data_IF_775542668030
#
_entry.id   IF_775542668030
#
_cell.length_a   1.000
_cell.length_b   1.000
_cell.length_c   1.000
_cell.angle_alpha   90.00
_cell.angle_beta   90.00
_cell.angle_gamma   90.00
#
_symmetry.space_group_name_H-M   'P 1'
#
loop_
_entity.id
_entity.type
_entity.pdbx_description
1 polymer ?
#
# COMPACT_ATOMS: atom_id res chain seq x y z
N UNK A 1 36.73 15.57 51.42
CA UNK A 1 36.28 17.02 51.69
C UNK A 1 35.26 17.36 50.58
N UNK A 2 34.50 17.97 50.97
CA UNK A 2 33.31 17.85 52.00
C UNK A 2 32.18 17.69 52.26
N UNK A 3 31.62 17.03 53.14
CA UNK A 3 30.12 16.47 53.93
C UNK A 3 29.83 18.22 54.61
N UNK A 4 28.04 17.60 53.91
CA UNK A 4 27.08 18.49 55.02
C UNK A 4 25.65 17.18 55.27
N UNK A 5 25.51 16.93 56.13
CA UNK A 5 24.49 15.54 56.52
C UNK A 5 23.52 16.39 57.05
N UNK A 6 22.23 16.13 56.77
CA UNK A 6 20.99 16.17 57.38
C UNK A 6 19.93 16.50 57.22
N UNK A 7 18.51 16.80 57.65
CA UNK A 7 17.70 15.85 57.64
C UNK A 7 16.39 15.85 56.99
N UNK A 8 16.18 14.67 56.69
CA UNK A 8 14.31 14.13 56.42
C UNK A 8 13.36 14.96 57.06
N UNK A 9 12.60 15.73 55.98
CA UNK A 9 11.27 15.41 55.88
C UNK A 9 10.47 14.43 54.43
N UNK A 10 9.85 13.69 55.43
CA UNK A 10 9.30 12.27 54.40
C UNK A 10 7.52 13.44 54.15
N UNK A 11 7.92 13.75 52.76
CA UNK A 11 6.44 14.01 52.17
C UNK A 11 6.22 12.67 51.63
N UNK A 12 5.77 11.58 51.96
CA UNK A 12 5.13 10.76 51.26
C UNK A 12 3.96 11.09 50.26
N UNK A 13 4.09 11.92 49.18
CA UNK A 13 3.31 11.79 47.68
C UNK A 13 3.45 10.24 47.19
N UNK A 14 2.46 9.64 47.25
CA UNK A 14 1.84 8.12 46.97
C UNK A 14 1.54 9.00 45.25
N UNK A 15 2.52 9.24 45.11
CA UNK A 15 2.30 9.18 43.35
C UNK A 15 1.90 7.80 43.25
N UNK A 16 0.44 6.97 43.10
CA UNK A 16 -0.19 6.45 42.06
C UNK A 16 0.21 6.09 40.84
N UNK A 17 2.04 6.49 40.42
CA UNK A 17 1.69 6.05 38.85
C UNK A 17 1.12 4.53 38.59
N UNK A 18 -0.02 4.64 38.58
CA UNK A 18 -1.20 4.07 38.05
C UNK A 18 -0.28 3.88 36.48
N UNK A 19 0.29 2.44 35.80
CA UNK A 19 0.25 2.32 34.85
C UNK A 19 -1.21 2.22 33.93
N UNK A 20 -1.07 3.35 33.28
CA UNK A 20 -1.82 3.33 32.12
C UNK A 20 -1.27 2.31 31.14
N UNK A 21 -1.16 1.11 31.17
CA UNK A 21 -1.28 0.29 30.21
C UNK A 21 -2.04 0.50 29.28
N UNK A 22 -1.86 1.08 28.21
CA UNK A 22 -3.28 1.79 27.10
C UNK A 22 -4.08 0.89 27.31
N UNK A 23 -5.75 1.19 27.71
CA UNK A 23 -6.69 0.12 27.25
C UNK A 23 -6.95 -0.10 25.94
N UNK A 24 -5.56 0.53 24.94
CA UNK A 24 -5.68 -0.21 23.57
C UNK A 24 -5.07 -1.49 23.01
N UNK A 25 -3.88 -1.22 24.60
CA UNK A 25 -2.75 -2.49 24.53
C UNK A 25 -4.00 -3.90 24.43
N UNK A 26 -4.43 -3.91 25.52
CA UNK A 26 -5.22 -4.75 25.71
C UNK A 26 -6.58 -5.40 25.33
N UNK A 27 -7.15 -4.60 24.29
CA UNK A 27 -8.02 -5.01 23.56
C UNK A 27 -7.24 -5.40 22.04
N UNK A 28 -6.06 -5.07 22.23
CA UNK A 28 -5.78 -5.23 20.63
C UNK A 28 -5.21 -6.86 20.82
N UNK A 29 -4.01 -7.36 22.28
CA UNK A 29 -4.37 -8.55 22.36
C UNK A 29 -4.89 -9.56 22.40
N UNK A 30 -6.56 -9.25 22.84
CA UNK A 30 -7.89 -9.56 23.11
C UNK A 30 -8.21 -10.28 21.56
N UNK A 31 -8.05 -8.79 20.66
CA UNK A 31 -8.59 -9.07 18.99
C UNK A 31 -7.69 -9.64 18.42
N UNK A 32 -6.15 -10.11 18.86
CA UNK A 32 -5.36 -10.75 18.04
C UNK A 32 -5.66 -12.32 17.65
N UNK A 33 -5.52 -12.36 15.92
CA UNK A 33 -5.80 -13.87 15.96
C UNK A 33 -4.67 -14.43 14.85
N UNK A 34 -4.38 -15.73 15.09
CA UNK A 34 -3.37 -16.55 13.96
C UNK A 34 -4.36 -17.36 13.60
N UNK A 35 -4.66 -17.28 11.93
CA UNK A 35 -5.57 -17.98 11.44
C UNK A 35 -5.02 -18.90 9.82
N UNK A 36 -4.93 -20.30 9.94
CA UNK A 36 -4.36 -20.89 8.95
C UNK A 36 -3.15 -21.50 9.11
N UNK A 37 -2.71 -22.91 8.63
CA UNK A 37 -1.62 -23.34 8.58
C UNK A 37 -0.48 -22.95 8.35
N UNK A 38 0.48 -22.72 9.47
CA UNK A 38 1.56 -22.72 9.29
C UNK A 38 2.09 -23.15 7.66
N UNK A 39 1.94 -24.31 7.22
CA UNK A 39 3.06 -25.00 6.51
C UNK A 39 2.34 -23.91 5.01
N UNK A 40 1.25 -23.75 5.18
CA UNK A 40 0.54 -22.85 3.95
C UNK A 40 0.56 -21.63 3.56
N UNK A 41 1.65 -21.00 5.10
CA UNK A 41 1.32 -19.61 5.12
C UNK A 41 0.14 -19.23 6.20
N UNK A 42 0.53 -19.16 7.50
CA UNK A 42 -0.18 -18.52 8.28
C UNK A 42 -0.46 -16.32 8.37
N UNK A 43 -1.94 -16.33 8.28
CA UNK A 43 -1.84 -14.98 8.63
C UNK A 43 -2.31 -14.20 10.26
N UNK A 44 -1.70 -13.71 10.64
CA UNK A 44 -1.27 -12.58 11.92
C UNK A 44 -2.67 -11.54 11.88
N UNK A 45 -3.50 -11.48 12.43
CA UNK A 45 -4.20 -10.09 12.46
C UNK A 45 -4.23 -9.73 13.66
N UNK A 46 -4.79 -8.02 14.08
CA UNK A 46 -5.18 -7.51 15.51
C UNK A 46 -5.60 -6.27 14.72
N UNK A 47 -6.57 -5.84 15.56
CA UNK A 47 -7.13 -4.70 15.64
C UNK A 47 -7.95 -3.74 16.71
N UNK A 48 -7.70 -2.37 16.69
CA UNK A 48 -8.40 -1.55 17.84
C UNK A 48 -9.25 -0.51 17.17
N UNK A 49 -10.45 -0.37 17.94
CA UNK A 49 -11.29 0.58 17.71
C UNK A 49 -10.97 1.62 18.09
N UNK A 50 -10.74 2.80 17.92
CA UNK A 50 -10.62 4.43 18.56
C UNK A 50 -11.26 5.07 17.83
N UNK A 51 -12.52 5.64 18.86
CA UNK A 51 -13.46 6.74 18.49
C UNK A 51 -13.02 7.84 18.12
N UNK A 52 -13.40 8.60 17.03
CA UNK A 52 -12.85 9.69 16.57
C UNK A 52 -11.63 9.90 15.55
N UNK A 53 -10.97 8.35 15.52
CA UNK A 53 -9.58 8.27 14.64
C UNK A 53 -9.93 8.50 13.18
N UNK A 54 -9.85 9.54 12.55
CA UNK A 54 -9.96 9.49 10.96
C UNK A 54 -8.91 8.48 10.42
N UNK A 55 -9.71 7.71 8.86
CA UNK A 55 -8.76 6.79 8.51
C UNK A 55 -7.13 7.61 8.06
N UNK A 56 -7.51 8.83 7.22
CA UNK A 56 -5.89 9.84 6.74
C UNK A 56 -5.34 9.79 8.05
N UNK A 57 -5.22 10.13 9.36
CA UNK A 57 -4.58 9.84 10.72
C UNK A 57 -4.05 9.27 11.11
N UNK A 58 -5.28 7.80 10.73
CA UNK A 58 -4.31 6.55 11.21
C UNK A 58 -3.03 6.06 10.55
N UNK A 59 -3.58 6.06 9.21
CA UNK A 59 -2.06 5.45 8.18
C UNK A 59 -1.05 6.64 8.39
N UNK A 60 -1.44 7.56 8.79
CA UNK A 60 -0.26 8.65 8.76
C UNK A 60 0.36 8.29 9.81
N UNK A 61 -0.11 7.23 10.90
CA UNK A 61 0.64 7.21 12.32
C UNK A 61 1.09 6.26 12.32
N UNK A 62 0.50 5.12 11.52
CA UNK A 62 1.35 3.75 11.30
C UNK A 62 2.17 3.92 10.54
N UNK A 63 2.21 4.29 9.34
CA UNK A 63 3.52 5.03 8.55
C UNK A 63 4.15 5.44 9.03
N UNK A 64 4.70 6.31 10.01
CA UNK A 64 5.54 6.88 11.08
C UNK A 64 5.98 5.79 11.94
N UNK A 65 5.15 4.81 12.22
CA UNK A 65 5.40 3.76 13.29
C UNK A 65 6.58 2.28 12.58
N UNK A 66 6.12 2.64 10.95
CA UNK A 66 6.58 1.53 10.41
C UNK A 66 8.20 2.49 9.70
N UNK A 67 8.18 3.70 9.55
CA UNK A 67 8.72 4.37 9.22
C UNK A 67 10.17 4.51 10.00
N UNK A 68 9.90 4.69 11.49
CA UNK A 68 10.95 4.81 12.63
C UNK A 68 11.22 3.56 12.59
N UNK A 69 10.96 2.25 12.18
CA UNK A 69 11.81 0.81 12.74
C UNK A 69 12.57 0.85 11.25
N UNK A 70 13.14 1.70 10.65
CA UNK A 70 14.36 2.06 10.02
C UNK A 70 14.67 0.78 8.52
N UNK A 71 13.69 -0.49 8.88
CA UNK A 71 13.75 -1.77 7.82
C UNK A 71 12.24 -1.80 7.21
N UNK A 72 11.69 -0.84 7.12
CA UNK A 72 9.98 -1.50 6.28
C UNK A 72 10.18 0.03 5.30
N UNK A 73 9.73 -0.67 4.02
CA UNK A 73 8.95 0.45 2.85
C UNK A 73 7.62 0.58 3.15
N UNK A 74 7.13 2.10 3.35
CA UNK A 74 5.41 2.06 3.19
C UNK A 74 5.61 2.48 2.14
N UNK A 75 4.17 1.91 1.53
CA UNK A 75 3.37 1.94 -0.26
C UNK A 75 3.13 3.74 0.36
N UNK A 76 2.56 4.30 -0.57
CA UNK A 76 1.12 5.32 -0.60
C UNK A 76 0.33 4.84 0.34
N UNK A 77 -0.87 5.90 0.19
CA UNK A 77 -2.24 5.61 1.08
C UNK A 77 -3.67 5.66 -0.10
N UNK A 78 -4.37 4.92 -0.17
CA UNK A 78 -5.39 4.69 -0.78
C UNK A 78 -6.90 5.01 0.27
N UNK A 79 -7.22 5.67 0.43
CA UNK A 79 -8.44 6.61 1.11
C UNK A 79 -9.83 6.86 0.51
N UNK A 80 -10.67 6.74 0.55
CA UNK A 80 -12.16 6.17 0.42
C UNK A 80 -12.65 7.17 1.49
N UNK A 81 -13.87 7.31 1.01
CA UNK A 81 -15.15 7.90 1.78
C UNK A 81 -14.88 7.75 3.69
N UNK A 82 -15.14 6.08 3.17
CA UNK A 82 -15.26 5.21 4.64
C UNK A 82 -14.27 4.72 4.72
N UNK A 83 -12.85 4.41 4.13
CA UNK A 83 -11.73 3.32 4.48
C UNK A 83 -10.68 4.45 4.20
N UNK A 84 -9.62 3.51 4.49
CA UNK A 84 -7.91 3.92 4.10
C UNK A 84 -7.63 2.55 3.87
N UNK A 85 -6.57 2.40 3.62
CA UNK A 85 -5.39 1.17 2.74
C UNK A 85 -4.35 1.71 2.21
N UNK A 86 -3.15 0.72 3.45
CA UNK A 86 -1.57 0.75 2.74
C UNK A 86 -1.27 -0.23 3.24
N UNK A 87 -0.29 -0.59 2.77
CA UNK A 87 0.94 -1.57 2.66
C UNK A 87 1.98 -1.26 3.56
N UNK A 88 2.76 -2.18 4.45
CA UNK A 88 4.40 -1.93 4.65
C UNK A 88 5.35 -3.22 4.88
N UNK A 89 6.25 -3.34 3.55
CA UNK A 89 6.63 -4.46 3.45
C UNK A 89 8.15 -4.42 4.12
N UNK A 90 8.74 -5.42 4.94
CA UNK A 90 9.81 -5.48 5.65
C UNK A 90 10.46 -5.83 4.51
N UNK A 91 11.79 -5.67 4.44
CA UNK A 91 13.06 -5.77 3.07
C UNK A 91 14.37 -6.74 4.07
N UNK A 92 14.17 -6.72 5.12
CA UNK A 92 15.36 -7.38 5.75
C UNK A 92 14.88 -9.05 6.38
N UNK A 93 14.05 -9.41 6.17
CA UNK A 93 13.34 -10.72 5.82
C UNK A 93 14.12 -11.28 4.76
N UNK A 94 14.72 -13.05 4.90
CA UNK A 94 14.94 -13.86 4.31
C UNK A 94 13.62 -14.04 2.98
N UNK A 95 12.02 -13.59 3.42
CA UNK A 95 11.28 -13.53 2.37
C UNK A 95 10.80 -11.97 2.27
N UNK A 96 10.34 -11.15 1.29
CA UNK A 96 9.78 -10.35 1.70
C UNK A 96 8.80 -10.59 2.28
N UNK A 97 8.05 -9.78 3.73
CA UNK A 97 6.98 -9.77 4.35
C UNK A 97 5.83 -8.44 4.32
N UNK A 98 4.86 -8.54 3.77
CA UNK A 98 4.10 -7.75 3.95
C UNK A 98 3.08 -7.15 4.45
N UNK A 99 2.50 -6.67 5.51
CA UNK A 99 1.62 -6.10 6.34
C UNK A 99 0.39 -5.54 6.23
N UNK A 100 -0.89 -5.45 5.68
CA UNK A 100 -1.91 -4.88 5.44
C UNK A 100 -2.57 -3.99 6.38
N UNK A 101 -2.67 -2.52 6.22
CA UNK A 101 -3.18 -2.00 7.26
C UNK A 101 -4.32 -1.18 6.53
N UNK A 102 -5.97 -1.34 7.71
CA UNK A 102 -6.79 -0.80 7.01
C UNK A 102 -7.22 0.23 8.07
N UNK A 103 -8.09 1.16 7.77
CA UNK A 103 -8.43 1.99 8.65
C UNK A 103 -10.03 2.93 7.97
N UNK A 104 -10.83 2.38 9.23
CA UNK A 104 -12.37 2.76 8.60
C UNK A 104 -12.77 4.54 9.67
N UNK A 105 -13.72 4.60 9.02
CA UNK A 105 -14.39 6.13 9.42
C UNK A 105 -15.23 6.22 10.70
N UNK A 106 -15.27 4.81 11.04
CA UNK A 106 -15.62 4.65 12.84
C UNK A 106 -14.45 4.02 13.41
N UNK A 107 -13.10 4.60 13.17
CA UNK A 107 -12.02 4.87 14.26
C UNK A 107 -11.11 2.73 14.33
N UNK A 108 -12.12 2.23 13.77
CA UNK A 108 -11.65 0.34 13.60
C UNK A 108 -9.94 0.76 12.68
N UNK A 109 -9.35 0.48 13.18
CA UNK A 109 -7.82 -0.32 12.70
C UNK A 109 -7.54 -1.59 12.43
N UNK A 110 -7.08 -1.61 11.52
CA UNK A 110 -6.68 -3.20 11.50
C UNK A 110 -5.14 -3.71 10.63
N UNK A 111 -4.27 -4.29 11.50
CA UNK A 111 -3.13 -4.61 10.73
C UNK A 111 -3.05 -5.91 10.65
N UNK A 112 -3.08 -6.48 9.67
CA UNK A 112 -2.70 -8.34 9.16
C UNK A 112 -1.54 -7.88 8.35
N UNK A 113 -0.88 -9.48 8.53
CA UNK A 113 0.04 -9.84 7.93
C UNK A 113 0.36 -11.73 7.87
N UNK A 114 0.10 -11.60 6.46
CA UNK A 114 0.16 -13.36 6.12
C UNK A 114 1.80 -13.53 5.66
N UNK A 115 2.16 -14.56 6.37
CA UNK A 115 3.41 -15.35 6.38
C UNK A 115 3.39 -15.85 5.15
N UNK A 116 4.29 -16.05 3.93
CA UNK A 116 4.84 -16.72 2.98
C UNK A 116 4.87 -18.43 3.28
N UNK A 117 4.15 -19.53 2.31
CA UNK A 117 4.57 -20.61 2.77
C UNK A 117 5.98 -20.68 3.22
N UNK A 118 6.12 -21.78 4.04
CA UNK A 118 7.19 -22.02 4.67
C UNK A 118 8.04 -21.46 5.61
N UNK A 119 7.34 -20.01 5.57
CA UNK A 119 7.59 -18.92 6.64
C UNK A 119 7.22 -19.48 7.74
N UNK A 120 7.54 -19.45 9.62
CA UNK A 120 7.22 -19.20 10.35
C UNK A 120 7.58 -18.28 11.28
N UNK A 121 6.73 -17.98 12.46
CA UNK A 121 6.93 -17.09 13.40
C UNK A 121 6.23 -17.30 14.52
N UNK A 122 6.61 -16.79 15.86
CA UNK A 122 5.93 -17.27 17.52
C UNK A 122 4.68 -16.36 17.05
N UNK A 123 3.35 -16.91 17.88
CA UNK A 123 2.19 -15.82 17.70
C UNK A 123 2.52 -14.75 19.03
N UNK A 124 2.85 -15.16 19.88
CA UNK A 124 3.83 -14.03 20.90
C UNK A 124 4.52 -12.70 19.91
N UNK A 125 5.72 -13.61 19.47
CA UNK A 125 6.28 -11.96 18.55
C UNK A 125 5.43 -11.40 17.44
N UNK A 126 4.62 -12.13 16.60
CA UNK A 126 3.70 -11.82 15.83
C UNK A 126 2.59 -10.43 16.27
N UNK A 127 1.77 -11.12 17.71
CA UNK A 127 1.22 -10.45 18.57
C UNK A 127 1.78 -9.13 18.96
N UNK A 128 2.86 -9.36 19.38
CA UNK A 128 3.87 -7.92 20.11
C UNK A 128 4.03 -7.06 19.20
N UNK A 129 4.63 -7.68 17.99
CA UNK A 129 4.63 -6.72 16.29
C UNK A 129 3.42 -5.50 16.33
N UNK A 130 2.51 -6.35 15.77
CA UNK A 130 1.14 -5.82 15.49
C UNK A 130 0.45 -5.09 16.72
N UNK A 131 0.26 -5.46 17.90
CA UNK A 131 -0.24 -4.41 18.82
C UNK A 131 0.88 -3.00 19.21
N UNK A 132 2.31 -3.47 18.72
CA UNK A 132 3.34 -2.04 19.28
C UNK A 132 2.81 -1.24 18.08
N UNK A 133 2.29 -1.69 16.95
CA UNK A 133 1.95 -1.04 16.25
C UNK A 133 0.68 0.01 16.45
N UNK A 134 -0.12 -0.82 16.55
CA UNK A 134 -1.59 -0.42 17.27
C UNK A 134 -1.79 0.63 18.76
N UNK A 135 -0.87 0.42 19.30
CA UNK A 135 -0.49 0.92 20.77
C UNK A 135 -0.13 2.31 20.11
N UNK A 136 0.17 2.89 18.82
CA UNK A 136 0.98 4.14 18.92
C UNK A 136 -0.17 5.02 18.58
N UNK A 137 -1.32 4.73 17.99
CA UNK A 137 -2.16 5.62 17.59
C UNK A 137 -2.78 5.75 18.57
N UNK A 138 -3.28 7.33 17.96
CA UNK A 138 -3.52 8.75 19.08
C UNK A 138 -4.77 9.43 18.25
N UNK A 139 -6.23 9.54 19.08
CA UNK A 139 -7.05 10.20 18.71
C UNK A 139 -6.80 11.85 18.70
N UNK A 140 -7.49 12.38 17.99
CA UNK A 140 -7.45 14.03 17.79
C UNK A 140 -6.68 14.60 17.88
N UNK A 141 -6.02 15.79 17.44
CA UNK A 141 -5.33 17.25 16.90
C UNK A 141 -3.37 16.21 17.21
N UNK A 142 -3.24 15.98 18.15
CA UNK A 142 -2.16 14.74 18.44
C UNK A 142 -1.79 14.19 16.98
N UNK A 143 -2.53 12.80 17.30
CA UNK A 143 -2.56 12.13 16.33
C UNK A 143 -2.48 12.50 14.95
N UNK A 144 -3.04 13.54 14.69
CA UNK A 144 -3.27 14.34 13.11
C UNK A 144 -1.96 15.17 12.53
N UNK A 145 -1.65 15.97 13.86
CA UNK A 145 -0.43 16.67 13.64
C UNK A 145 1.01 15.25 13.06
N UNK A 146 1.15 14.57 14.04
CA UNK A 146 1.77 12.75 13.63
C UNK A 146 1.72 12.72 12.33
N UNK A 147 0.41 12.35 11.75
CA UNK A 147 0.39 11.95 10.93
C UNK A 147 0.46 12.58 9.41
N UNK A 148 0.12 14.06 9.44
CA UNK A 148 1.18 15.18 8.50
C UNK A 148 2.48 15.69 8.43
N UNK A 149 3.21 15.14 9.57
CA UNK A 149 4.69 15.66 9.57
C UNK A 149 5.22 14.54 8.72
N UNK A 150 4.48 13.29 8.80
CA UNK A 150 5.18 12.32 7.79
C UNK A 150 4.22 12.12 6.40
N UNK A 151 3.41 12.71 6.70
CA UNK A 151 2.78 12.59 4.77
C UNK A 151 3.69 13.98 4.56
N UNK A 152 4.09 14.83 4.80
CA UNK A 152 4.89 15.81 4.06
C UNK A 152 6.30 15.44 4.30
N UNK A 153 7.16 14.94 4.85
CA UNK A 153 8.52 14.41 4.82
C UNK A 153 8.51 12.85 4.01
N UNK A 154 7.50 12.57 4.20
CA UNK A 154 8.21 11.10 2.88
C UNK A 154 7.24 11.20 1.42
N UNK A 155 6.49 12.23 1.28
CA UNK A 155 6.33 13.33 -0.21
C UNK A 155 5.73 11.86 -1.41
N UNK A 156 5.19 11.14 -0.32
CA UNK A 156 4.32 9.76 -1.06
C UNK A 156 3.14 10.16 -1.73
N UNK A 157 2.65 11.16 -1.57
CA UNK A 157 1.11 11.91 -1.99
C UNK A 157 1.53 13.00 -3.05
N UNK A 158 2.80 13.36 -3.33
CA UNK A 158 3.06 14.25 -4.53
C UNK A 158 3.45 13.87 -5.66
N UNK A 159 2.06 13.88 -6.89
CA UNK A 159 1.79 13.60 -7.89
C UNK A 159 2.87 13.36 -9.00
N UNK A 160 3.41 12.07 -9.16
CA UNK A 160 4.84 11.67 -10.54
C UNK A 160 3.72 12.52 -11.75
N UNK A 161 4.55 13.60 -12.70
CA UNK A 161 5.15 13.30 -13.92
C UNK A 161 5.04 12.00 -14.74
N UNK A 162 4.06 11.65 -15.21
CA UNK A 162 4.14 10.85 -16.38
C UNK A 162 3.17 10.82 -17.79
N UNK A 163 3.93 10.11 -19.16
CA UNK A 163 3.61 9.61 -19.84
C UNK A 163 2.89 8.60 -19.94
N UNK A 164 2.07 7.84 -20.65
CA UNK A 164 1.82 6.30 -20.39
C UNK A 164 2.16 5.74 -20.59
N UNK A 165 3.35 5.69 -22.07
CA UNK A 165 4.04 5.52 -22.69
C UNK A 165 5.12 4.76 -22.02
N UNK A 166 5.56 5.91 -21.21
CA UNK A 166 6.79 6.13 -20.18
C UNK A 166 6.43 5.23 -18.80
N UNK A 167 5.34 5.22 -18.48
CA UNK A 167 4.96 4.58 -17.32
C UNK A 167 4.63 2.96 -17.17
N UNK A 168 4.29 2.39 -18.79
CA UNK A 168 3.76 1.20 -19.19
C UNK A 168 5.52 0.80 -19.47
N UNK A 169 6.58 1.56 -19.56
CA UNK A 169 8.07 0.78 -19.86
C UNK A 169 8.66 0.68 -18.81
N UNK A 170 8.67 1.95 -18.09
CA UNK A 170 8.89 1.68 -16.29
C UNK A 170 8.58 0.58 -15.69
N UNK A 171 7.47 0.58 -15.49
CA UNK A 171 6.12 -0.69 -14.59
C UNK A 171 6.41 -2.27 -15.48
N UNK A 172 6.52 -2.15 -16.70
CA UNK A 172 6.32 -3.04 -17.85
C UNK A 172 8.09 -4.01 -17.33
N UNK A 173 9.14 -3.21 -17.00
CA UNK A 173 10.21 -3.09 -16.84
C UNK A 173 10.19 -4.25 -15.31
N UNK A 174 9.58 -3.76 -14.43
CA UNK A 174 9.78 -4.03 -13.23
C UNK A 174 8.61 -5.77 -13.17
N UNK A 175 7.70 -5.47 -13.88
CA UNK A 175 6.68 -6.66 -13.99
C UNK A 175 7.23 -7.88 -14.11
N UNK A 176 7.84 -7.30 -15.73
CA UNK A 176 8.52 -8.71 -16.12
C UNK A 176 10.11 -9.11 -15.45
N UNK A 177 10.71 -8.42 -14.99
CA UNK A 177 11.72 -8.65 -14.02
C UNK A 177 11.40 -9.46 -12.82
N UNK A 178 10.19 -9.12 -12.28
CA UNK A 178 9.15 -10.17 -11.32
C UNK A 178 8.56 -11.30 -12.15
N UNK A 179 8.19 -11.69 -12.71
CA UNK A 179 7.69 -12.51 -13.78
C UNK A 179 9.00 -13.60 -14.34
N UNK A 180 10.29 -12.80 -14.54
CA UNK A 180 11.08 -14.05 -14.69
C UNK A 180 11.52 -14.42 -13.32
N UNK A 181 11.71 -13.91 -12.00
CA UNK A 181 12.18 -14.42 -10.68
C UNK A 181 10.94 -15.54 -10.26
N UNK A 182 9.79 -15.23 -10.76
CA UNK A 182 8.53 -16.20 -9.99
C UNK A 182 8.83 -17.46 -11.00
N UNK A 183 9.04 -17.20 -12.41
CA UNK A 183 9.15 -18.44 -13.48
C UNK A 183 10.11 -19.31 -13.37
N UNK A 184 11.44 -18.27 -13.03
CA UNK A 184 12.49 -19.50 -12.53
C UNK A 184 12.35 -19.89 -10.60
N UNK A 185 11.15 -19.90 -9.85
CA UNK A 185 12.06 -20.08 -8.61
C UNK A 185 11.61 -21.34 -8.05
N UNK A 186 10.66 -22.05 -9.14
CA UNK A 186 10.63 -23.31 -9.06
C UNK A 186 12.21 -24.57 -9.35
N UNK A 187 12.80 -23.86 -10.13
CA UNK A 187 14.05 -24.46 -10.87
C UNK A 187 14.89 -24.54 -9.53
N UNK A 188 15.08 -22.69 -8.89
CA UNK A 188 15.87 -22.54 -8.23
C UNK A 188 15.28 -23.44 -6.58
N UNK A 189 14.12 -23.77 -6.37
CA UNK A 189 13.66 -24.85 -4.83
C UNK A 189 14.18 -25.87 -5.32
N UNK A 190 14.48 -26.56 -6.30
CA UNK A 190 15.08 -27.84 -6.74
C UNK A 190 16.35 -27.86 -6.33
N UNK A 191 17.31 -26.81 -6.59
CA UNK A 191 19.00 -26.67 -6.42
C UNK A 191 19.21 -25.99 -5.05
N UNK A 192 17.97 -25.60 -4.38
CA UNK A 192 18.18 -24.85 -2.87
C UNK A 192 17.84 -26.26 -1.85
N UNK A 193 17.20 -27.06 -2.04
CA UNK A 193 16.65 -28.35 -1.03
C UNK A 193 16.02 -28.43 -0.49
N UNK A 194 14.78 -27.06 -0.95
CA UNK A 194 13.59 -26.63 -0.06
C UNK A 194 12.67 -27.34 -1.15
N UNK A 195 11.68 -28.33 -0.14
CA UNK A 195 10.47 -28.47 -0.84
C UNK A 195 9.21 -28.15 -1.14
N UNK A 196 9.54 -27.08 -0.46
CA UNK A 196 8.51 -25.97 -0.83
C UNK A 196 7.95 -24.94 -1.94
N UNK A 197 7.16 -25.19 -2.93
CA UNK A 197 6.41 -24.55 -3.91
C UNK A 197 6.70 -23.00 -3.44
N UNK A 198 7.31 -22.26 -4.49
CA UNK A 198 7.75 -20.76 -3.91
C UNK A 198 6.00 -20.24 -3.79
N UNK A 199 6.03 -19.83 -2.74
CA UNK A 199 4.63 -18.57 -2.87
C UNK A 199 4.67 -17.46 -3.81
N UNK A 200 3.83 -17.65 -5.28
CA UNK A 200 4.03 -16.77 -6.54
C UNK A 200 3.32 -15.35 -5.52
N UNK A 201 2.06 -15.50 -4.71
CA UNK A 201 1.26 -14.57 -4.53
C UNK A 201 2.25 -13.64 -3.32
N UNK A 202 2.95 -14.11 -2.80
CA UNK A 202 3.42 -13.16 -2.07
C UNK A 202 4.74 -12.65 -2.90
N UNK A 203 5.42 -13.52 -3.75
CA UNK A 203 6.47 -12.56 -4.36
C UNK A 203 5.64 -11.18 -4.99
N UNK A 204 4.33 -11.66 -5.56
CA UNK A 204 3.58 -10.47 -6.27
C UNK A 204 3.96 -9.03 -4.98
N UNK A 205 3.68 -8.93 -4.06
CA UNK A 205 3.67 -7.92 -3.16
C UNK A 205 4.75 -7.13 -3.04
N UNK A 206 5.82 -6.78 -3.35
CA UNK A 206 6.81 -5.94 -3.28
C UNK A 206 6.84 -5.11 -4.66
N UNK A 207 6.27 -5.46 -5.10
CA UNK A 207 5.64 -5.14 -7.10
C UNK A 207 4.52 -3.81 -6.57
N UNK A 208 3.49 -4.51 -6.08
CA UNK A 208 2.06 -3.83 -5.33
C UNK A 208 2.74 -2.84 -4.31
N UNK A 209 3.61 -3.05 -3.14
CA UNK A 209 3.63 -1.92 -2.43
C UNK A 209 4.26 -0.69 -2.96
N UNK A 210 5.40 -1.07 -3.72
CA UNK A 210 6.20 -0.26 -4.22
C UNK A 210 5.18 0.94 -5.10
N UNK A 211 4.03 0.57 -5.39
CA UNK A 211 3.53 1.57 -6.74
C UNK A 211 1.77 2.02 -6.24
N UNK A 212 1.40 1.09 -5.08
CA UNK A 212 0.44 1.17 -4.31
C UNK A 212 -0.01 2.86 -3.57
N UNK A 213 -1.14 3.13 -4.02
CA UNK A 213 -1.18 4.34 -3.27
C UNK A 213 -0.60 5.90 -3.50
N UNK A 214 0.61 5.57 -4.82
CA UNK A 214 1.00 6.42 -5.52
C UNK A 214 0.40 7.23 -6.63
N UNK A 215 0.41 8.47 -6.44
CA UNK A 215 -0.33 9.80 -7.61
C UNK A 215 0.36 9.77 -8.77
N UNK A 216 0.03 9.71 -9.65
CA UNK A 216 0.60 10.27 -11.22
C UNK A 216 -0.62 11.23 -12.01
N UNK A 217 0.83 12.01 -12.81
CA UNK A 217 -0.54 12.28 -13.46
C UNK A 217 -0.10 12.00 -14.89
N UNK A 218 -0.83 11.42 -15.60
CA UNK A 218 -0.75 10.90 -16.98
C UNK A 218 -1.12 10.95 -17.85
N UNK A 219 -0.30 11.92 -18.77
CA UNK A 219 -0.41 11.91 -20.08
C UNK A 219 -0.15 11.04 -21.36
N UNK A 220 -1.38 11.15 -22.21
CA UNK A 220 -1.47 10.19 -22.88
C UNK A 220 -2.86 9.71 -23.59
N UNK A 221 -2.63 9.26 -24.83
CA UNK A 221 -3.65 8.90 -25.80
C UNK A 221 -4.67 8.15 -25.32
N UNK A 222 -6.03 8.07 -25.57
CA UNK A 222 -7.28 7.24 -25.42
C UNK A 222 -7.29 5.93 -25.89
N UNK A 223 -6.78 4.83 -25.53
CA UNK A 223 -6.91 3.74 -26.44
C UNK A 223 -8.62 3.02 -26.31
N UNK A 224 -8.86 2.86 -24.85
CA UNK A 224 -10.31 2.76 -24.33
C UNK A 224 -11.34 3.36 -23.74
N UNK A 225 -12.27 4.07 -24.36
CA UNK A 225 -12.91 4.49 -23.21
C UNK A 225 -15.02 4.59 -22.81
N UNK A 226 -14.81 3.61 -21.64
CA UNK A 226 -16.03 2.78 -21.53
C UNK A 226 -16.82 2.55 -19.91
N UNK A 227 -17.52 2.97 -20.02
CA UNK A 227 -18.73 2.46 -18.47
C UNK A 227 -18.54 0.90 -17.84
N UNK A 228 -17.84 1.00 -17.00
CA UNK A 228 -17.45 -0.46 -15.90
C UNK A 228 -19.12 -0.34 -15.39
N UNK A 229 -19.96 -1.22 -15.70
CA UNK A 229 -20.95 -1.16 -15.01
C UNK A 229 -21.02 -2.29 -13.48
N UNK A 230 -20.10 -3.11 -13.52
CA UNK A 230 -19.72 -3.63 -12.22
C UNK A 230 -19.30 -2.72 -11.34
N UNK A 231 -18.44 -1.97 -11.78
CA UNK A 231 -17.87 -0.91 -10.84
C UNK A 231 -18.45 0.27 -10.47
N UNK A 232 -19.17 0.49 -11.14
CA UNK A 232 -20.03 1.98 -11.84
C UNK A 232 -19.51 3.17 -11.85
N UNK A 233 -17.98 2.67 -12.42
CA UNK A 233 -17.01 3.59 -12.80
C UNK A 233 -17.62 4.17 -14.09
N UNK A 234 -16.44 4.81 -14.78
CA UNK A 234 -16.20 5.25 -16.39
C UNK A 234 -14.22 4.81 -16.40
N UNK A 235 -14.01 3.83 -16.76
CA UNK A 235 -12.77 3.25 -17.57
C UNK A 235 -11.92 4.00 -18.71
N UNK A 236 -10.88 4.24 -18.38
CA UNK A 236 -10.02 5.16 -19.67
C UNK A 236 -8.69 4.37 -19.73
N UNK A 237 -8.61 3.54 -20.47
CA UNK A 237 -7.32 2.73 -21.10
C UNK A 237 -6.83 3.61 -21.66
N UNK A 238 -5.42 3.46 -21.33
CA UNK A 238 -4.27 4.53 -22.58
C UNK A 238 -3.66 3.98 -23.52
N UNK A 239 -3.16 4.39 -24.76
CA UNK A 239 -2.23 3.93 -25.56
C UNK A 239 -0.92 3.95 -25.16
N UNK A 240 -0.38 3.08 -24.82
CA UNK A 240 0.92 2.81 -23.93
C UNK A 240 2.28 1.80 -25.46
N UNK A 241 1.52 1.60 -26.63
CA UNK A 241 2.57 1.24 -27.47
C UNK A 241 2.90 2.71 -28.35
N UNK A 242 4.41 3.24 -28.45
CA UNK A 242 4.77 4.07 -29.35
C UNK A 242 4.47 3.39 -30.45
N UNK A 243 3.42 5.07 -31.39
CA UNK A 243 3.41 4.85 -32.68
C UNK A 243 4.65 4.32 -33.58
N UNK A 244 4.38 3.22 -34.65
CA UNK A 244 5.55 2.69 -35.17
C UNK A 244 5.69 3.48 -36.46
N UNK A 245 7.11 4.53 -36.59
CA UNK A 245 7.58 4.91 -37.86
C UNK A 245 7.26 6.27 -38.20
N UNK A 246 8.38 7.16 -38.78
CA UNK A 246 7.97 8.75 -39.31
C UNK A 246 7.32 9.07 -40.28
N UNK A 247 6.25 9.74 -39.44
CA UNK A 247 4.97 10.22 -40.82
C UNK A 247 3.94 8.37 -40.78
N UNK A 248 3.55 7.75 -40.11
CA UNK A 248 2.80 7.08 -39.81
C UNK A 248 2.82 5.79 -40.99
N UNK A 249 3.68 5.49 -42.16
CA UNK A 249 4.22 4.96 -43.02
C UNK A 249 4.65 3.37 -41.69
N UNK A 250 3.66 2.62 -41.25
CA UNK A 250 3.73 1.88 -40.49
C UNK A 250 2.80 0.52 -39.77
N UNK A 251 1.56 0.97 -40.72
CA UNK A 251 0.36 0.14 -39.93
C UNK A 251 -0.74 0.59 -38.77
N UNK A 252 -2.03 0.99 -39.37
CA UNK A 252 -2.51 1.15 -37.72
C UNK A 252 -2.18 0.08 -36.52
N UNK A 253 -1.75 0.47 -35.61
CA UNK A 253 -1.78 -0.30 -34.57
C UNK A 253 -3.05 -1.37 -33.97
N UNK A 254 -2.61 -2.42 -33.87
CA UNK A 254 -3.94 -3.62 -33.61
C UNK A 254 -3.78 -3.23 -32.17
N UNK A 255 -5.04 -3.73 -31.52
CA UNK A 255 -5.65 -3.99 -30.31
C UNK A 255 -4.79 -4.94 -29.43
N UNK A 256 -4.47 -5.71 -30.65
CA UNK A 256 -3.41 -6.85 -29.72
C UNK A 256 -2.14 -6.42 -29.77
N UNK A 257 -1.16 -5.44 -29.92
CA UNK A 257 -0.18 -5.02 -30.16
C UNK A 257 -0.22 -3.62 -28.51
N UNK A 258 -1.30 -3.58 -27.90
CA UNK A 258 -1.32 -2.53 -26.59
C UNK A 258 -1.64 -3.68 -26.21
N UNK A 259 -2.77 -4.63 -26.01
CA UNK A 259 -2.57 -5.37 -24.72
C UNK A 259 -1.51 -6.63 -24.41
N UNK A 260 -0.25 -6.96 -25.56
CA UNK A 260 0.85 -7.03 -25.26
C UNK A 260 1.64 -6.44 -24.20
N UNK A 261 1.55 -5.27 -24.38
CA UNK A 261 2.22 -4.58 -22.99
C UNK A 261 1.91 -4.20 -21.36
N UNK A 262 2.12 -3.71 -20.84
CA UNK A 262 2.23 -3.15 -19.84
C UNK A 262 0.66 -2.20 -19.60
N UNK A 263 -0.18 -2.34 -19.57
CA UNK A 263 -1.74 -1.60 -19.78
C UNK A 263 -1.55 -0.54 -18.44
N UNK A 264 -2.10 0.62 -18.65
CA UNK A 264 -2.35 1.47 -17.99
C UNK A 264 -3.91 2.00 -18.28
N UNK A 265 -4.63 1.91 -17.01
CA UNK A 265 -6.00 2.08 -16.85
C UNK A 265 -6.10 3.03 -15.56
N UNK A 266 -7.71 3.99 -16.32
CA UNK A 266 -7.89 5.07 -15.19
C UNK A 266 -9.13 4.94 -14.85
N UNK A 267 -9.69 4.37 -13.88
CA UNK A 267 -10.95 5.03 -13.14
C UNK A 267 -11.14 5.97 -12.92
N UNK A 268 -12.29 6.39 -13.74
CA UNK A 268 -12.60 7.91 -13.04
C UNK A 268 -13.53 8.35 -11.94
N UNK A 269 -13.06 9.69 -11.45
CA UNK A 269 -13.74 9.96 -10.37
C UNK A 269 -15.43 9.91 -10.74
N UNK A 270 -16.03 9.48 -9.63
CA UNK A 270 -17.70 9.86 -10.10
C UNK A 270 -18.52 11.28 -10.74
N UNK A 271 -17.51 11.74 -10.18
CA UNK A 271 -17.57 13.53 -10.89
C UNK A 271 -17.42 13.94 -11.93
N UNK A 272 -16.32 13.27 -12.90
CA UNK A 272 -15.87 12.93 -13.77
C UNK A 272 -16.30 11.95 -15.25
N UNK A 273 -17.69 11.69 -14.78
CA UNK A 273 -18.63 10.80 -15.92
C UNK A 273 -18.55 11.13 -17.15
N UNK A 274 -18.91 13.04 -17.15
CA UNK A 274 -19.69 14.04 -18.08
C UNK A 274 -17.89 13.85 -19.35
N UNK A 275 -16.78 14.09 -18.66
CA UNK A 275 -15.94 13.76 -19.62
C UNK A 275 -15.60 12.74 -19.94
N UNK A 276 -15.62 11.17 -19.19
CA UNK A 276 -15.55 9.77 -20.19
C UNK A 276 -16.63 10.09 -21.38
N UNK A 277 -17.54 10.48 -21.14
CA UNK A 277 -18.30 10.04 -22.32
C UNK A 277 -18.31 11.13 -23.66
N UNK A 278 -17.26 12.06 -23.30
CA UNK A 278 -16.72 12.85 -24.59
C UNK A 278 -15.60 12.45 -24.88
N UNK A 279 -14.71 11.15 -24.68
CA UNK A 279 -13.38 10.53 -24.67
C UNK A 279 -13.89 9.46 -25.84
N UNK A 280 -13.04 9.73 -26.75
CA UNK A 280 -12.99 9.01 -28.44
C UNK A 280 -11.49 7.93 -28.39
N UNK A 281 -11.12 7.12 -28.99
CA UNK A 281 -10.26 6.40 -29.01
C UNK A 281 -9.18 7.43 -30.07
N UNK A 282 -8.03 7.59 -29.29
CA UNK A 282 -6.77 8.52 -29.56
C UNK A 282 -6.99 9.88 -29.26
N UNK A 283 -7.95 10.17 -29.00
CA UNK A 283 -7.83 11.87 -27.84
C UNK A 283 -7.32 11.63 -26.99
N UNK A 284 -6.66 13.00 -26.75
CA UNK A 284 -5.55 12.99 -25.51
C UNK A 284 -6.19 13.26 -24.23
N UNK A 285 -5.49 13.02 -23.89
CA UNK A 285 -6.07 13.28 -21.78
C UNK A 285 -4.94 13.42 -21.05
N UNK A 286 -5.31 14.25 -20.32
CA UNK A 286 -4.32 14.45 -19.18
C UNK A 286 -5.12 13.96 -17.65
N UNK A 287 -5.46 12.75 -17.17
CA UNK A 287 -5.50 12.41 -15.61
C UNK A 287 -4.59 12.55 -14.84
N UNK A 288 -5.38 12.99 -13.73
CA UNK A 288 -4.38 12.70 -11.77
C UNK A 288 -4.96 11.31 -11.27
N UNK A 289 -4.34 10.54 -11.06
CA UNK A 289 -5.46 9.10 -10.40
C UNK A 289 -4.32 8.87 -9.28
N UNK A 290 -4.49 7.42 -8.36
CA UNK A 290 -4.04 7.36 -7.63
C UNK A 290 -4.03 5.88 -7.70
N UNK A 291 -3.11 5.11 -7.89
CA UNK A 291 -2.10 3.38 -7.70
C UNK A 291 -3.31 2.46 -6.85
N UNK A 292 -4.33 2.24 -7.56
CA UNK A 292 -5.05 1.12 -6.35
C UNK A 292 -5.15 -0.45 -6.32
N UNK A 293 -4.68 -0.97 -7.59
CA UNK A 293 -4.43 -2.69 -7.89
C UNK A 293 -3.08 -2.26 -9.35
N UNK A 294 -2.72 -3.48 -9.05
CA UNK A 294 -1.15 -3.88 -10.18
C UNK A 294 -1.27 -5.14 -10.10
N UNK A 295 -0.82 -5.44 -11.29
CA UNK A 295 -0.24 -7.09 -11.67
C UNK A 295 0.49 -6.99 -12.55
N UNK A 296 1.45 -8.32 -12.91
CA UNK A 296 2.48 -8.34 -14.32
C UNK A 296 2.09 -7.56 -15.82
N UNK A 297 0.86 -7.59 -15.72
CA UNK A 297 -0.17 -6.78 -16.88
C UNK A 297 -0.33 -6.13 -17.07
N UNK A 298 -0.63 -4.99 -15.88
CA UNK A 298 -1.15 -3.62 -16.02
C UNK A 298 -1.19 -2.93 -14.63
N UNK A 299 -1.61 -1.81 -14.34
CA UNK A 299 -1.89 -1.22 -13.39
C UNK A 299 -3.25 -0.42 -13.95
N UNK A 300 -4.21 -0.17 -12.22
CA UNK A 300 -5.12 0.47 -12.29
C UNK A 300 -5.16 1.61 -11.21
N UNK A 301 -5.20 2.67 -11.73
CA UNK A 301 -5.90 4.42 -10.77
C UNK A 301 -7.14 4.29 -10.80
N UNK A 302 -7.18 4.93 -9.42
CA UNK A 302 -8.69 5.07 -9.20
C UNK A 302 -9.23 6.54 -8.64
N UNK A 303 -9.93 7.07 -8.95
CA UNK A 303 -10.16 8.29 -8.33
C UNK A 303 -9.75 9.56 -9.52
N UNK A 304 -9.45 9.17 -11.12
CA UNK A 304 -8.88 9.85 -11.66
C UNK A 304 -9.90 10.81 -11.94
N UNK A 305 -8.90 12.11 -12.53
CA UNK A 305 -9.39 13.90 -12.81
C UNK A 305 -8.50 14.45 -13.70
N UNK A 306 -9.56 14.89 -14.55
CA UNK A 306 -8.75 15.77 -15.79
C UNK A 306 -7.98 16.67 -14.92
N UNK A 307 -6.50 17.11 -15.24
CA UNK A 307 -5.79 18.22 -14.89
C UNK A 307 -5.38 18.87 -16.38
N UNK A 308 -5.29 20.42 -16.34
CA UNK A 308 -4.82 21.30 -17.05
C UNK A 308 -3.62 20.99 -17.45
#
# INVERSE_FOLDING_TARGET
>A
MWTTKTPWVAVAVACALGTAASASAKTCQQNFQAVGDPRNGQFFTSEVTLPGLKPRSALGQLRKAALDEGNNFVSGDVITETEGQMYVLQTDTKMPLVSIITASNGGNVVVGTKLSRGQTAKEEDARSALCGWLDKLKTGPEGEAIAEAVRVSSGFDKPIQATAVGMSTEMGKDAKRLQREINTAPLRALFSGTSTPPDTDAMYQPLLVKYFGRRFIIDGQVYTAQPNRFAKTFEVGYLVTKMKGIGGIGGRQSNDDNNANFTVHCALAPDQMALGATLRENDWVKLEGVVDKMDTGGVHLRDCRQVK
#
